data_IF_611162713320
#
_entry.id   IF_611162713320
#
_cell.length_a   1.000
_cell.length_b   1.000
_cell.length_c   1.000
_cell.angle_alpha   90.00
_cell.angle_beta   90.00
_cell.angle_gamma   90.00
#
_symmetry.space_group_name_H-M   'P 1'
#
loop_
_entity.id
_entity.type
_entity.pdbx_description
1 polymer ?
#
# COMPACT_ATOMS: atom_id res chain seq x y z
N UNK A 1 32.69 -25.44 -0.49
CA UNK A 1 32.03 -26.05 -0.85
C UNK A 1 30.72 -24.71 -0.90
N UNK A 2 29.94 -24.51 -1.95
CA UNK A 2 29.64 -23.19 -2.34
C UNK A 2 28.23 -23.62 -1.78
N UNK A 3 27.61 -22.69 -0.64
CA UNK A 3 26.17 -23.13 -0.03
C UNK A 3 24.72 -22.32 -1.43
N UNK A 4 24.32 -23.18 -2.14
CA UNK A 4 23.21 -22.89 -2.88
C UNK A 4 22.27 -22.04 -1.95
N UNK A 5 22.70 -20.34 -2.50
CA UNK A 5 21.87 -19.44 -1.70
C UNK A 5 21.16 -19.34 -2.49
N UNK A 6 19.30 -19.79 -1.62
CA UNK A 6 18.11 -19.82 -2.17
C UNK A 6 17.99 -18.51 -3.44
N UNK A 7 17.91 -19.21 -4.63
CA UNK A 7 18.19 -18.00 -6.31
C UNK A 7 16.98 -17.39 -5.95
N UNK A 8 15.38 -17.34 -5.75
CA UNK A 8 14.35 -16.71 -5.88
C UNK A 8 13.73 -16.29 -5.03
N UNK A 9 13.98 -15.94 -4.01
CA UNK A 9 12.71 -15.23 -3.11
C UNK A 9 12.37 -13.62 -3.19
N UNK A 10 13.16 -13.20 -4.07
CA UNK A 10 12.94 -11.64 -4.74
C UNK A 10 11.98 -12.04 -5.81
N UNK A 11 11.56 -12.68 -6.94
CA UNK A 11 10.89 -12.96 -7.90
C UNK A 11 9.52 -13.07 -6.92
N UNK A 12 9.70 -14.21 -6.17
CA UNK A 12 7.97 -14.34 -5.25
C UNK A 12 7.69 -13.18 -4.81
N UNK A 13 8.73 -12.65 -4.28
CA UNK A 13 8.67 -11.02 -3.55
C UNK A 13 8.06 -9.88 -4.16
N UNK A 14 8.50 -10.27 -5.49
CA UNK A 14 7.95 -9.29 -6.20
C UNK A 14 6.64 -9.44 -7.27
N UNK A 15 6.34 -10.66 -7.14
CA UNK A 15 5.45 -10.94 -7.85
C UNK A 15 4.32 -10.91 -6.66
N UNK A 16 4.48 -10.84 -5.28
CA UNK A 16 3.51 -10.93 -3.84
C UNK A 16 3.08 -9.51 -3.93
N UNK A 17 4.24 -8.82 -3.93
CA UNK A 17 4.16 -7.55 -3.98
C UNK A 17 3.14 -7.31 -4.48
N UNK A 18 3.26 -7.21 -6.03
CA UNK A 18 2.32 -6.92 -7.27
C UNK A 18 1.08 -7.48 -6.39
N UNK A 19 0.19 -7.96 -6.36
CA UNK A 19 -0.85 -8.82 -5.66
C UNK A 19 -1.04 -8.25 -4.95
N UNK A 20 -0.57 -7.62 -3.70
CA UNK A 20 -0.53 -6.92 -2.80
C UNK A 20 -1.09 -5.66 -2.85
N UNK A 21 -0.71 -4.67 -3.61
CA UNK A 21 -0.78 -3.51 -4.62
C UNK A 21 -2.56 -3.40 -4.85
N UNK A 22 -2.22 -4.24 -5.93
CA UNK A 22 -3.67 -5.23 -6.73
C UNK A 22 -5.13 -4.82 -5.75
N UNK A 23 -4.55 -6.14 -4.70
CA UNK A 23 -5.32 -6.50 -3.73
C UNK A 23 -6.09 -5.08 -2.95
N UNK A 24 -5.27 -4.18 -2.65
CA UNK A 24 -5.20 -2.90 -1.67
C UNK A 24 -6.06 -2.30 -3.07
N UNK A 25 -5.67 -1.72 -3.72
CA UNK A 25 -6.25 -0.94 -4.35
C UNK A 25 -7.96 -1.14 -5.49
N UNK A 26 -8.04 -2.67 -5.53
CA UNK A 26 -9.31 -3.26 -5.60
C UNK A 26 -10.34 -3.32 -4.73
N UNK A 27 -9.70 -3.73 -3.59
CA UNK A 27 -10.50 -3.23 -2.27
C UNK A 27 -11.06 -1.95 -2.03
N UNK A 28 -9.98 -0.85 -1.99
CA UNK A 28 -10.24 0.43 -1.88
C UNK A 28 -11.52 0.59 -2.80
N UNK A 29 -11.08 0.72 -4.27
CA UNK A 29 -12.15 0.48 -5.90
C UNK A 29 -13.58 0.34 -5.14
N UNK A 30 -13.94 -0.71 -4.14
CA UNK A 30 -15.21 -1.76 -4.63
C UNK A 30 -15.77 -0.69 -3.18
N UNK A 31 -14.65 -0.92 -2.35
CA UNK A 31 -15.28 -0.25 -0.38
C UNK A 31 -15.39 0.97 -0.66
N UNK A 32 -15.15 2.31 -1.45
CA UNK A 32 -15.12 3.42 -0.95
C UNK A 32 -15.36 4.51 -1.81
N UNK A 33 -15.12 4.33 -3.41
CA UNK A 33 -14.96 5.02 -4.23
C UNK A 33 -16.71 5.87 -4.07
N UNK A 34 -17.87 4.82 -4.01
CA UNK A 34 -19.64 5.55 -4.13
C UNK A 34 -19.88 6.01 -2.46
N UNK A 35 -19.27 5.67 -1.42
CA UNK A 35 -18.84 6.11 -0.54
C UNK A 35 -18.50 7.58 -0.26
N UNK A 36 -17.24 7.64 -1.19
CA UNK A 36 -16.53 8.88 -1.17
C UNK A 36 -17.82 10.32 -1.72
N UNK A 37 -18.16 9.89 -2.53
CA UNK A 37 -18.78 10.56 -3.61
C UNK A 37 -20.07 10.96 -3.26
N UNK A 38 -20.94 10.06 -2.40
CA UNK A 38 -21.88 10.31 -1.58
C UNK A 38 -21.54 11.39 -0.49
N UNK A 39 -20.62 11.11 0.44
CA UNK A 39 -20.58 11.44 1.39
C UNK A 39 -19.63 13.24 1.44
N UNK A 40 -19.08 13.23 -0.22
CA UNK A 40 -18.88 15.26 -0.44
C UNK A 40 -19.81 15.51 -1.38
N UNK A 41 -21.34 14.75 -1.48
CA UNK A 41 -22.30 15.39 -2.12
C UNK A 41 -22.50 16.60 -1.82
N UNK A 42 -22.31 17.66 -2.14
CA UNK A 42 -23.11 19.45 -1.39
C UNK A 42 -21.47 19.79 -1.51
N UNK A 43 -20.60 19.41 -0.73
CA UNK A 43 -19.33 20.15 -0.10
C UNK A 43 -18.67 20.91 -1.61
N UNK A 44 -17.57 21.50 -0.74
CA UNK A 44 -17.00 22.65 -1.65
C UNK A 44 -15.60 21.05 -2.63
N UNK A 45 -15.52 19.76 -2.23
CA UNK A 45 -14.70 18.99 -2.79
C UNK A 45 -15.41 18.25 -3.47
N UNK A 46 -17.01 18.20 -3.90
CA UNK A 46 -17.85 17.36 -5.18
C UNK A 46 -16.97 17.63 -6.68
N UNK A 47 -16.74 19.03 -6.57
CA UNK A 47 -16.24 19.22 -7.87
C UNK A 47 -14.75 18.22 -8.52
N UNK A 48 -14.12 18.49 -7.19
CA UNK A 48 -12.85 18.13 -7.01
C UNK A 48 -12.93 15.96 -7.05
N UNK A 49 -14.15 15.84 -6.36
CA UNK A 49 -14.12 14.05 -7.04
C UNK A 49 -14.85 13.89 -8.00
N UNK A 50 -15.73 14.67 -8.48
CA UNK A 50 -16.18 14.79 -9.79
C UNK A 50 -15.63 14.91 -10.63
N UNK A 51 -14.37 15.59 -10.84
CA UNK A 51 -13.30 15.52 -11.92
C UNK A 51 -12.56 13.73 -12.12
N UNK A 52 -12.63 13.24 -10.80
CA UNK A 52 -11.96 12.16 -11.16
C UNK A 52 -12.67 10.94 -11.56
N UNK A 53 -12.02 9.70 -12.75
CA UNK A 53 -12.98 8.87 -13.20
C UNK A 53 -12.76 7.63 -11.54
N UNK A 54 -13.84 7.05 -11.40
CA UNK A 54 -13.53 5.97 -10.05
C UNK A 54 -12.23 5.17 -10.66
N UNK A 55 -11.49 4.83 -11.35
CA UNK A 55 -10.27 4.02 -11.09
C UNK A 55 -9.44 5.34 -10.55
N UNK A 56 -9.09 6.46 -10.79
CA UNK A 56 -8.34 7.19 -10.40
C UNK A 56 -8.71 7.55 -9.20
N UNK A 57 -10.11 8.33 -8.83
CA UNK A 57 -10.62 8.34 -7.24
C UNK A 57 -10.47 7.07 -6.63
N UNK A 58 -10.26 5.65 -6.82
CA UNK A 58 -10.10 4.93 -6.08
C UNK A 58 -8.80 4.99 -5.96
N UNK A 59 -7.81 5.56 -6.92
CA UNK A 59 -6.37 5.41 -6.60
C UNK A 59 -5.98 6.50 -5.91
N UNK A 60 -6.26 7.60 -5.90
CA UNK A 60 -6.51 8.76 -4.80
C UNK A 60 -6.75 8.08 -3.08
N UNK A 61 -8.14 7.63 -3.15
CA UNK A 61 -8.26 7.18 -1.59
C UNK A 61 -7.51 6.08 -1.06
N UNK A 62 -6.76 4.97 -2.07
CA UNK A 62 -5.65 4.29 -1.83
C UNK A 62 -4.07 5.07 -1.52
N UNK A 63 -3.75 5.84 -2.19
CA UNK A 63 -2.76 6.63 -1.99
C UNK A 63 -3.11 7.33 -0.53
N UNK A 64 -3.98 8.10 -0.62
CA UNK A 64 -4.92 9.11 0.73
C UNK A 64 -4.50 7.88 2.12
N UNK A 65 -5.07 6.54 1.92
CA UNK A 65 -4.97 5.53 2.68
C UNK A 65 -3.13 5.47 3.34
N UNK A 66 -2.39 5.22 2.49
CA UNK A 66 -0.96 5.22 2.91
C UNK A 66 -0.34 6.78 3.38
N UNK A 67 -1.10 7.62 4.03
CA UNK A 67 -0.94 8.98 4.26
C UNK A 67 -0.37 10.19 3.38
N UNK A 68 -0.74 9.79 1.78
CA UNK A 68 -0.24 10.18 0.84
C UNK A 68 -1.63 11.41 0.73
N UNK A 69 -1.27 12.90 0.31
CA UNK A 69 -2.45 13.97 0.36
C UNK A 69 -2.81 13.90 -1.48
N UNK A 70 -3.16 14.60 -1.59
CA UNK A 70 -3.55 14.86 -3.33
C UNK A 70 -3.38 16.30 -3.14
N UNK A 71 -2.88 16.90 -4.50
CA UNK A 71 -2.49 18.42 -4.49
C UNK A 71 -2.31 18.71 -5.95
N UNK A 72 -2.34 19.97 -6.80
CA UNK A 72 -1.76 20.25 -7.55
C UNK A 72 -0.08 19.83 -7.53
N UNK A 73 -0.37 20.03 -9.36
CA UNK A 73 1.43 19.21 -9.34
C UNK A 73 2.18 20.75 -10.04
N UNK A 74 1.22 21.47 -10.24
CA UNK A 74 1.89 23.33 -10.16
C UNK A 74 2.29 23.71 -9.09
N UNK A 75 1.16 23.84 -7.86
CA UNK A 75 2.23 24.84 -6.66
C UNK A 75 3.45 24.09 -6.28
N UNK A 76 4.17 24.79 -5.68
CA UNK A 76 5.66 24.64 -5.11
C UNK A 76 5.52 23.80 -3.74
N UNK A 77 6.40 22.75 -3.29
CA UNK A 77 5.99 22.02 -2.62
C UNK A 77 6.41 22.59 -0.83
N UNK A 78 6.76 24.14 -0.80
CA UNK A 78 6.67 25.11 0.28
C UNK A 78 5.77 25.87 0.68
N UNK A 79 4.35 25.48 -0.14
CA UNK A 79 3.48 26.00 0.50
C UNK A 79 2.29 25.60 0.69
N UNK A 80 1.72 25.72 2.15
CA UNK A 80 1.03 24.73 2.77
C UNK A 80 -0.50 25.10 2.68
N UNK A 81 -1.42 25.31 0.97
CA UNK A 81 -2.22 25.31 1.01
C UNK A 81 -2.91 24.55 -0.39
N UNK A 82 -3.32 23.81 -0.43
CA UNK A 82 -4.46 22.66 -1.03
C UNK A 82 -4.08 21.53 -0.98
N UNK A 83 -3.88 20.58 0.13
CA UNK A 83 -3.67 19.30 0.02
C UNK A 83 -5.45 19.04 0.38
N UNK A 84 -5.67 17.72 -0.05
CA UNK A 84 -6.67 17.38 0.54
C UNK A 84 -6.67 15.75 0.76
N UNK A 85 -7.56 15.34 1.84
CA UNK A 85 -7.23 14.04 2.53
C UNK A 85 -8.41 13.33 2.94
N UNK A 86 -8.29 13.13 1.81
CA UNK A 86 -10.30 12.42 1.06
C UNK A 86 -10.95 11.37 1.70
N UNK A 87 -9.90 10.71 2.47
CA UNK A 87 -10.30 9.46 3.34
C UNK A 87 -10.93 9.92 4.50
N UNK A 88 -10.19 11.03 5.41
CA UNK A 88 -10.54 11.84 6.10
C UNK A 88 -11.56 12.38 6.21
N UNK A 89 -11.90 13.44 4.78
CA UNK A 89 -12.92 14.42 4.59
C UNK A 89 -14.11 13.67 4.34
N UNK A 90 -14.16 12.49 3.88
CA UNK A 90 -15.76 11.67 3.50
C UNK A 90 -15.90 10.56 4.67
N UNK A 91 -14.98 10.56 6.26
CA UNK A 91 -15.16 9.67 6.93
C UNK A 91 -14.96 8.19 6.90
N UNK A 92 -14.50 8.00 5.55
CA UNK A 92 -14.32 6.11 4.91
C UNK A 92 -13.04 5.67 6.02
N UNK A 93 -13.22 5.83 7.45
CA UNK A 93 -11.45 6.37 8.20
C UNK A 93 -11.17 4.69 7.99
N UNK A 94 -11.97 3.31 8.32
CA UNK A 94 -11.46 2.43 8.42
C UNK A 94 -10.65 1.74 6.61
N UNK A 95 -10.46 2.89 5.94
CA UNK A 95 -9.67 2.46 5.03
C UNK A 95 -8.62 2.61 5.01
N UNK A 96 -7.69 3.74 6.18
CA UNK A 96 -6.47 3.49 6.76
C UNK A 96 -6.08 2.59 6.84
N UNK A 97 -6.44 1.23 7.15
CA UNK A 97 -5.90 0.00 7.66
C UNK A 97 -5.80 -1.00 6.34
N UNK A 98 -6.18 -0.84 5.28
CA UNK A 98 -6.43 -1.46 4.05
C UNK A 98 -5.11 -1.93 3.90
N UNK A 99 -4.07 -0.77 3.34
CA UNK A 99 -3.19 -1.31 2.95
C UNK A 99 -1.50 -1.85 3.68
N UNK A 100 -1.50 -1.56 4.64
CA UNK A 100 -0.95 -2.27 6.29
C UNK A 100 -1.58 -3.79 6.58
N UNK A 101 -2.95 -3.98 6.53
CA UNK A 101 -3.32 -5.30 6.26
C UNK A 101 -2.87 -5.73 5.65
N UNK A 102 -2.99 -5.69 3.94
CA UNK A 102 -2.60 -6.32 2.81
C UNK A 102 -0.90 -6.49 3.15
N UNK A 103 -0.37 -5.92 3.08
CA UNK A 103 1.17 -5.82 2.97
C UNK A 103 1.56 -6.69 4.46
N UNK A 104 0.68 -7.02 5.06
CA UNK A 104 1.20 -7.70 6.33
C UNK A 104 0.58 -9.01 6.01
N UNK A 105 -0.15 -9.34 5.72
CA UNK A 105 -1.09 -10.66 5.36
C UNK A 105 -0.63 -11.46 4.09
N UNK A 106 0.37 -10.34 2.90
CA UNK A 106 1.03 -10.91 2.07
C UNK A 106 2.74 -11.02 2.63
N UNK A 107 3.30 -10.30 3.54
CA UNK A 107 4.56 -10.82 4.10
C UNK A 107 4.49 -12.18 5.04
N UNK A 108 3.43 -12.20 5.50
CA UNK A 108 2.88 -13.46 6.33
C UNK A 108 2.93 -14.65 5.26
N UNK A 109 2.11 -14.52 4.24
CA UNK A 109 1.83 -15.56 2.85
C UNK A 109 2.50 -16.28 2.42
N UNK A 110 4.00 -15.10 2.00
CA UNK A 110 5.04 -15.77 1.60
C UNK A 110 5.97 -16.25 2.75
N UNK A 111 6.65 -15.81 4.02
CA UNK A 111 7.24 -16.45 4.91
C UNK A 111 6.80 -17.80 4.92
N UNK A 112 5.18 -18.27 5.35
CA UNK A 112 4.41 -19.50 5.39
C UNK A 112 5.18 -20.05 3.80
N UNK A 113 4.88 -19.38 3.33
CA UNK A 113 5.60 -20.50 1.85
C UNK A 113 6.69 -20.96 1.75
N UNK A 114 7.55 -20.33 2.54
CA UNK A 114 9.07 -20.83 2.22
C UNK A 114 9.55 -20.72 3.66
N UNK A 115 8.50 -21.06 4.56
CA UNK A 115 9.11 -21.49 6.36
C UNK A 115 10.42 -22.73 6.37
N UNK A 116 10.17 -23.40 5.56
CA UNK A 116 11.14 -24.60 5.86
C UNK A 116 12.70 -24.29 5.77
N UNK A 117 13.14 -23.40 4.52
CA UNK A 117 14.56 -22.44 4.45
C UNK A 117 14.75 -21.54 5.57
N UNK A 118 13.42 -21.42 6.57
CA UNK A 118 13.66 -19.72 7.09
C UNK A 118 14.02 -20.24 8.76
N UNK A 119 15.35 -20.24 9.06
CA UNK A 119 15.84 -20.77 10.05
C UNK A 119 15.85 -19.52 11.54
N UNK A 120 15.48 -17.97 11.23
CA UNK A 120 15.67 -17.22 11.82
C UNK A 120 14.15 -15.99 12.00
N UNK A 121 14.15 -15.30 12.86
CA UNK A 121 13.20 -14.23 12.81
C UNK A 121 13.43 -13.43 12.06
N UNK A 122 14.93 -13.37 11.49
CA UNK A 122 15.62 -12.11 10.88
C UNK A 122 15.11 -12.69 9.44
N UNK A 123 15.38 -13.74 9.34
CA UNK A 123 15.40 -14.20 7.72
C UNK A 123 14.05 -14.35 7.19
N UNK A 124 12.95 -14.90 8.44
CA UNK A 124 11.55 -14.31 7.96
C UNK A 124 10.79 -13.08 7.54
N UNK A 125 11.64 -12.17 8.49
CA UNK A 125 10.76 -10.43 8.70
C UNK A 125 12.16 -10.03 6.98
N UNK A 126 13.21 -9.89 6.66
CA UNK A 126 13.84 -9.88 5.34
C UNK A 126 12.73 -10.40 3.95
N UNK A 127 12.49 -12.44 4.42
CA UNK A 127 11.57 -12.56 3.03
C UNK A 127 10.39 -11.92 3.27
N UNK A 128 9.92 -11.55 3.88
CA UNK A 128 8.47 -10.18 3.84
C UNK A 128 8.98 -9.12 3.23
N UNK A 129 9.61 -8.71 3.36
CA UNK A 129 10.68 -7.38 2.96
C UNK A 129 10.62 -7.26 1.67
N UNK A 130 10.52 -8.75 1.03
CA UNK A 130 10.82 -8.69 -0.54
C UNK A 130 9.30 -8.18 -1.17
N UNK A 131 8.43 -8.35 -0.30
CA UNK A 131 7.05 -7.99 -1.37
C UNK A 131 7.52 -6.90 -1.40
N UNK A 132 7.85 -5.56 -0.52
CA UNK A 132 7.85 -4.05 -1.37
C UNK A 132 8.64 -4.16 -2.61
N UNK A 133 9.19 -4.88 -3.62
CA UNK A 133 10.10 -4.70 -4.41
C UNK A 133 8.43 -4.92 -5.14
N UNK A 134 7.87 -5.32 -5.36
CA UNK A 134 6.82 -5.19 -6.40
C UNK A 134 5.81 -3.88 -6.03
N UNK A 135 5.56 -3.65 -4.63
CA UNK A 135 4.50 -2.87 -4.59
C UNK A 135 5.00 -1.73 -4.72
N UNK A 136 6.26 -1.36 -4.29
CA UNK A 136 6.84 -0.36 -4.63
C UNK A 136 7.01 0.26 -5.74
N UNK A 137 7.17 -0.60 -6.61
CA UNK A 137 6.82 -0.81 -8.63
C UNK A 137 5.41 -0.03 -8.92
N UNK A 138 4.52 -0.30 -8.41
CA UNK A 138 3.48 -0.35 -8.68
C UNK A 138 2.70 0.90 -8.03
N UNK A 139 3.37 1.22 -6.83
CA UNK A 139 3.00 2.80 -5.75
C UNK A 139 3.31 3.79 -7.19
N UNK A 140 5.07 3.64 -7.70
CA UNK A 140 5.60 4.51 -8.29
C UNK A 140 5.03 5.31 -9.70
N UNK A 141 4.29 3.52 -10.39
CA UNK A 141 3.27 3.77 -11.22
C UNK A 141 1.99 4.40 -11.33
N UNK A 142 1.30 4.08 -10.14
CA UNK A 142 0.43 4.93 -9.34
C UNK A 142 0.21 6.35 -9.30
N UNK A 143 1.60 6.86 -8.50
CA UNK A 143 1.43 8.69 -8.38
C UNK A 143 1.45 8.86 -10.02
N UNK A 144 1.88 8.27 -11.00
CA UNK A 144 1.75 9.18 -12.64
C UNK A 144 0.72 9.17 -13.09
N UNK A 145 -0.51 7.84 -13.10
CA UNK A 145 -1.10 7.07 -13.46
C UNK A 145 -2.92 7.98 -13.03
N UNK A 146 -2.34 8.49 -11.69
CA UNK A 146 -3.88 9.34 -10.73
C UNK A 146 -3.70 10.49 -11.04
N UNK A 147 -3.47 10.83 -12.57
CA UNK A 147 -3.38 12.63 -12.34
C UNK A 147 -4.92 12.67 -12.79
N UNK A 148 -5.07 13.99 -12.55
CA UNK A 148 -6.42 14.31 -13.30
C UNK A 148 -6.19 15.74 -13.24
N UNK A 149 -6.81 16.35 -14.77
CA UNK A 149 -6.62 17.72 -15.04
C UNK A 149 -8.16 17.90 -14.16
N UNK A 150 -7.82 19.86 -13.87
CA UNK A 150 -8.90 20.12 -13.45
C UNK A 150 -8.48 21.89 -13.54
N UNK A 151 -9.10 22.74 -14.14
CA UNK A 151 -9.14 23.87 -14.23
C UNK A 151 -7.98 24.71 -14.77
N UNK A 152 -7.34 23.60 -15.31
CA UNK A 152 -5.65 24.16 -16.01
C UNK A 152 -4.36 23.76 -15.01
N UNK A 153 -5.07 23.02 -13.84
CA UNK A 153 -4.05 22.52 -13.32
C UNK A 153 -4.34 21.08 -12.81
N UNK A 154 -3.14 20.39 -12.32
CA UNK A 154 -2.83 19.00 -12.19
C UNK A 154 -3.29 18.19 -11.23
N UNK A 155 -4.72 17.17 -10.68
CA UNK A 155 -4.75 17.01 -9.10
C UNK A 155 -4.15 15.76 -9.16
N UNK A 156 -3.29 15.16 -8.11
CA UNK A 156 -2.51 13.69 -7.99
C UNK A 156 -1.73 13.90 -6.65
N UNK A 157 -1.32 12.41 -6.59
CA UNK A 157 -0.52 12.09 -5.03
C UNK A 157 0.59 12.83 -5.17
N UNK A 158 0.54 13.56 -4.07
CA UNK A 158 1.70 14.73 -3.34
C UNK A 158 3.05 13.38 -3.88
N UNK A 159 4.38 13.68 -4.52
CA UNK A 159 5.29 12.75 -5.03
C UNK A 159 6.43 12.80 -4.06
N UNK A 160 6.28 13.69 -2.73
CA UNK A 160 7.65 13.81 -1.97
C UNK A 160 6.78 12.62 -0.50
N UNK A 161 5.88 12.89 -0.11
CA UNK A 161 5.02 12.01 0.78
C UNK A 161 5.05 10.35 -0.11
N UNK A 162 4.81 10.74 -1.30
CA UNK A 162 4.46 9.52 -1.83
C UNK A 162 5.63 8.72 -2.06
N UNK A 163 7.05 9.49 -1.73
CA UNK A 163 7.96 8.28 -1.92
C UNK A 163 8.34 8.21 -0.44
N UNK A 164 8.50 9.10 0.51
CA UNK A 164 8.86 9.12 1.49
C UNK A 164 7.97 7.83 2.44
N UNK A 165 6.40 8.04 2.70
CA UNK A 165 5.46 7.14 3.19
C UNK A 165 5.34 6.30 2.86
N UNK A 166 5.10 6.07 0.93
CA UNK A 166 5.16 4.86 0.09
C UNK A 166 6.79 4.39 0.44
N UNK A 167 7.73 4.46 0.68
CA UNK A 167 8.27 3.60 0.42
C UNK A 167 8.63 2.93 2.06
N UNK A 168 8.26 3.56 3.40
CA UNK A 168 8.88 3.18 4.79
C UNK A 168 7.39 1.98 4.70
N UNK A 169 6.16 2.29 4.01
CA UNK A 169 5.59 1.29 4.77
C UNK A 169 5.46 -0.36 4.17
N UNK A 170 5.93 -0.20 3.02
CA UNK A 170 6.11 -1.76 2.47
C UNK A 170 7.06 -2.63 3.08
N UNK A 171 8.15 -1.64 3.06
CA UNK A 171 9.14 -2.74 4.06
C UNK A 171 8.97 -2.72 5.09
N UNK A 172 8.25 -1.84 6.10
CA UNK A 172 7.99 -2.08 7.76
C UNK A 172 6.75 -2.91 7.86
N UNK A 173 5.77 -3.19 6.97
CA UNK A 173 4.69 -3.94 7.45
C UNK A 173 4.79 -5.49 6.65
N UNK A 174 5.74 -5.25 5.57
CA UNK A 174 5.97 -7.00 4.96
C UNK A 174 6.81 -7.49 5.78
N UNK A 175 8.14 -6.84 6.09
CA UNK A 175 8.72 -7.62 7.27
C UNK A 175 7.98 -8.41 8.66
N UNK A 176 7.12 -7.08 8.82
CA UNK A 176 5.99 -7.15 10.19
C UNK A 176 5.00 -8.12 9.69
N UNK A 177 4.70 -8.52 8.40
CA UNK A 177 3.89 -10.29 7.96
C UNK A 177 4.95 -11.53 8.41
N UNK A 178 6.13 -10.99 7.75
CA UNK A 178 7.31 -12.54 7.50
C UNK A 178 7.42 -12.72 9.07
N UNK A 179 7.54 -11.88 10.15
CA UNK A 179 7.85 -11.98 11.54
C UNK A 179 6.70 -12.86 12.07
N UNK A 180 5.45 -12.40 12.24
CA UNK A 180 4.32 -12.66 12.32
C UNK A 180 4.02 -14.50 11.87
N UNK A 181 4.36 -14.41 10.77
CA UNK A 181 4.35 -15.99 10.28
C UNK A 181 5.17 -17.06 10.84
N UNK A 182 6.48 -16.30 11.51
CA UNK A 182 7.30 -17.04 11.93
C UNK A 182 7.20 -18.06 13.21
N UNK A 183 6.47 -16.53 13.86
CA UNK A 183 6.12 -16.63 15.27
C UNK A 183 4.84 -17.88 15.68
N UNK A 184 3.92 -17.86 14.48
CA UNK A 184 2.76 -19.06 14.47
C UNK A 184 3.48 -19.93 14.27
N UNK A 185 4.38 -20.11 12.85
CA UNK A 185 4.72 -21.79 13.48
C UNK A 185 5.85 -22.36 14.23
N UNK A 186 6.26 -21.37 15.25
CA UNK A 186 7.33 -22.32 15.94
C UNK A 186 6.38 -22.55 17.07
N UNK A 187 5.25 -21.63 17.48
CA UNK A 187 4.37 -21.65 18.28
C UNK A 187 3.82 -23.39 18.32
N UNK A 188 3.53 -23.68 16.95
CA UNK A 188 2.59 -24.82 16.52
C UNK A 188 3.77 -26.35 16.90
N UNK A 189 4.69 -26.01 16.46
CA UNK A 189 6.03 -27.03 16.91
C UNK A 189 6.05 -27.46 18.02
N UNK A 190 6.22 -26.42 18.96
CA UNK A 190 6.02 -26.11 19.99
C UNK A 190 5.04 -27.37 21.10
N UNK A 191 3.70 -27.05 20.50
CA UNK A 191 2.97 -27.79 21.04
C UNK A 191 2.49 -28.90 20.41
N UNK A 192 3.65 -29.29 19.17
CA UNK A 192 3.23 -31.00 18.97
C UNK A 192 4.11 -31.53 19.15
N UNK A 193 5.25 -31.16 19.75
CA UNK A 193 6.41 -32.46 20.81
C UNK A 193 5.91 -32.06 22.21
N UNK A 194 4.73 -31.51 22.81
CA UNK A 194 3.84 -32.06 23.81
C UNK A 194 3.26 -33.63 24.38
#
# INVERSE_FOLDING_TARGET
MAADRVAHPFAAGTVTGIAAWLTGYLATFVLATDAVREALTGTELEVVVAAATDWQLAGWLFFNAHGVAIRSAETPITVGESTVTLVAESGVTPLYAVPFLTLVASGAVLAWHYREPVETKTDAAILGATVSVGYLGCMGIGLLAFGVSLEGSTLRPDLLTGVVLGLASPIAFGSLGGLVSFLIASRAAVTADE
#
